data_IF_439294782092
#
_entry.id   IF_439294782092
#
_cell.length_a   1.000
_cell.length_b   1.000
_cell.length_c   1.000
_cell.angle_alpha   90.00
_cell.angle_beta   90.00
_cell.angle_gamma   90.00
#
_symmetry.space_group_name_H-M   'P 1'
#
loop_
_entity.id
_entity.type
_entity.pdbx_description
1 polymer ?
#
# COMPACT_ATOMS: atom_id res chain seq x y z
N UNK A 1 -9.46 15.42 -20.34
CA UNK A 1 -11.17 15.78 -21.35
C UNK A 1 -11.10 14.01 -22.00
N UNK A 2 -12.31 13.70 -20.56
CA UNK A 2 -12.68 12.38 -20.46
C UNK A 2 -12.92 11.59 -21.93
N UNK A 3 -12.70 11.15 -22.25
CA UNK A 3 -12.76 9.78 -23.21
C UNK A 3 -13.64 8.59 -23.07
N UNK A 4 -14.82 8.98 -22.47
CA UNK A 4 -15.92 8.01 -22.02
C UNK A 4 -16.87 7.78 -23.42
N UNK A 5 -16.46 6.22 -23.95
CA UNK A 5 -17.65 6.46 -25.22
C UNK A 5 -19.26 5.53 -24.54
N UNK A 6 -19.25 5.38 -22.94
CA UNK A 6 -20.38 4.96 -22.75
C UNK A 6 -19.95 4.29 -20.81
N UNK A 7 -21.36 4.73 -20.95
CA UNK A 7 -21.52 4.04 -19.24
C UNK A 7 -22.79 3.48 -19.20
N UNK A 8 -22.39 2.13 -18.16
CA UNK A 8 -23.67 1.77 -17.99
C UNK A 8 -23.69 0.74 -16.74
N UNK A 9 -24.91 -0.10 -15.90
CA UNK A 9 -25.17 -0.12 -14.73
C UNK A 9 -25.15 -1.62 -14.70
N UNK A 10 -24.67 -2.54 -15.82
CA UNK A 10 -24.91 -4.08 -16.00
C UNK A 10 -23.79 -4.30 -16.62
N UNK A 11 -22.64 -5.53 -16.21
CA UNK A 11 -21.69 -5.67 -16.43
C UNK A 11 -21.84 -6.62 -18.35
N UNK A 12 -23.39 -7.15 -18.34
CA UNK A 12 -23.44 -7.75 -19.94
C UNK A 12 -23.58 -6.52 -20.54
N UNK A 13 -24.14 -5.45 -20.40
CA UNK A 13 -23.72 -4.52 -21.51
C UNK A 13 -22.46 -3.39 -21.44
N UNK A 14 -22.17 -3.78 -20.70
CA UNK A 14 -20.50 -3.46 -20.82
C UNK A 14 -19.86 -4.23 -21.59
N UNK A 15 -19.97 -5.69 -21.31
CA UNK A 15 -19.26 -6.81 -22.38
C UNK A 15 -19.91 -6.60 -23.42
N UNK A 16 -20.79 -6.73 -23.73
CA UNK A 16 -22.06 -6.48 -24.93
C UNK A 16 -21.15 -5.10 -25.81
N UNK A 17 -20.72 -3.92 -25.19
CA UNK A 17 -20.09 -2.24 -26.04
C UNK A 17 -18.80 -2.49 -26.21
N UNK A 18 -18.35 -3.45 -25.19
CA UNK A 18 -16.85 -3.90 -25.38
C UNK A 18 -16.44 -4.58 -27.11
N UNK A 19 -17.45 -5.57 -26.84
CA UNK A 19 -17.49 -6.29 -28.03
C UNK A 19 -17.68 -6.21 -29.03
N UNK A 20 -18.83 -5.06 -29.44
CA UNK A 20 -19.22 -4.47 -30.26
C UNK A 20 -18.70 -3.41 -31.04
N UNK A 21 -18.02 -2.97 -30.59
CA UNK A 21 -17.01 -1.27 -30.70
C UNK A 21 -15.98 -2.28 -32.03
N UNK A 22 -16.56 -2.09 -33.14
CA UNK A 22 -16.13 -2.14 -34.23
C UNK A 22 -15.31 -1.46 -35.07
N UNK A 23 -15.53 -0.29 -34.06
CA UNK A 23 -14.61 1.17 -34.45
C UNK A 23 -12.93 1.08 -34.79
N UNK A 24 -12.74 1.04 -36.29
CA UNK A 24 -11.45 1.84 -36.45
C UNK A 24 -11.10 0.42 -37.49
N UNK A 25 -10.71 -1.06 -37.00
CA UNK A 25 -10.21 -1.91 -37.39
C UNK A 25 -10.95 -3.19 -38.28
N UNK A 26 -12.45 -3.00 -38.97
CA UNK A 26 -12.56 -3.35 -39.64
C UNK A 26 -12.63 -4.90 -39.54
N UNK A 27 -11.98 -5.79 -38.55
CA UNK A 27 -12.34 -7.25 -38.22
C UNK A 27 -12.08 -7.64 -36.64
N UNK A 28 -13.54 -7.83 -36.26
CA UNK A 28 -13.46 -7.83 -34.52
C UNK A 28 -13.21 -9.01 -34.32
N UNK A 29 -13.49 -9.74 -35.16
CA UNK A 29 -13.36 -11.20 -34.57
C UNK A 29 -11.74 -11.81 -33.83
N UNK A 30 -10.99 -10.24 -33.79
CA UNK A 30 -9.94 -10.61 -32.93
C UNK A 30 -9.25 -10.03 -31.96
N UNK A 31 -10.18 -8.68 -32.03
CA UNK A 31 -9.52 -8.07 -30.88
C UNK A 31 -9.89 -8.42 -29.42
N UNK A 32 -9.13 -9.19 -28.40
CA UNK A 32 -9.85 -9.66 -27.10
C UNK A 32 -9.91 -8.33 -26.53
N UNK A 33 -11.56 -8.74 -26.00
CA UNK A 33 -12.17 -7.21 -24.80
C UNK A 33 -11.44 -7.44 -23.54
N UNK A 34 -11.25 -6.07 -23.51
CA UNK A 34 -9.93 -5.98 -21.92
C UNK A 34 -10.80 -5.34 -20.88
N UNK A 35 -11.04 -5.83 -19.94
CA UNK A 35 -11.74 -5.55 -18.77
C UNK A 35 -10.75 -5.18 -17.30
N UNK A 36 -10.58 -3.83 -16.83
CA UNK A 36 -10.12 -3.55 -15.62
C UNK A 36 -11.02 -3.37 -14.33
N UNK A 37 -10.92 -4.16 -13.41
CA UNK A 37 -11.60 -4.27 -12.08
C UNK A 37 -10.83 -3.84 -11.30
N UNK A 38 -11.71 -2.73 -10.76
CA UNK A 38 -10.71 -1.49 -9.82
C UNK A 38 -11.61 -1.66 -8.52
N UNK A 39 -12.10 -2.86 -7.89
CA UNK A 39 -13.19 -3.29 -6.38
C UNK A 39 -12.25 -3.30 -5.31
N UNK A 40 -12.77 -3.51 -4.48
CA UNK A 40 -12.32 -3.98 -3.31
C UNK A 40 -11.76 -5.62 -3.15
N UNK A 41 -10.80 -5.73 -2.61
CA UNK A 41 -9.99 -6.76 -2.87
C UNK A 41 -11.36 -8.06 -2.65
N UNK A 42 -12.08 -8.25 -1.18
CA UNK A 42 -12.77 -9.05 -0.33
C UNK A 42 -14.17 -9.24 -1.68
N UNK A 43 -14.51 -7.95 -2.70
CA UNK A 43 -15.46 -8.32 -3.99
C UNK A 43 -15.19 -8.58 -5.49
N UNK A 44 -13.29 -9.15 -5.30
CA UNK A 44 -13.30 -9.38 -6.72
C UNK A 44 -13.17 -10.76 -7.15
N UNK A 45 -13.82 -11.61 -6.28
CA UNK A 45 -14.54 -12.75 -7.10
C UNK A 45 -15.55 -13.39 -7.47
N UNK A 46 -16.44 -12.35 -6.82
CA UNK A 46 -17.84 -11.98 -7.12
C UNK A 46 -17.77 -11.39 -8.58
N UNK A 47 -17.48 -10.09 -8.34
CA UNK A 47 -17.67 -9.49 -9.53
C UNK A 47 -16.47 -10.57 -10.64
N UNK A 48 -15.91 -11.22 -10.79
CA UNK A 48 -15.27 -11.93 -11.60
C UNK A 48 -15.98 -12.98 -11.86
N UNK A 49 -16.57 -13.69 -11.32
CA UNK A 49 -17.84 -14.66 -11.36
C UNK A 49 -19.00 -14.48 -12.06
N UNK A 50 -19.35 -12.99 -12.10
CA UNK A 50 -20.39 -12.40 -12.72
C UNK A 50 -19.77 -11.73 -14.16
N UNK A 51 -18.41 -11.64 -14.15
CA UNK A 51 -17.88 -10.76 -15.08
C UNK A 51 -17.84 -12.00 -16.65
N UNK A 52 -17.47 -13.08 -15.56
CA UNK A 52 -17.38 -14.30 -16.52
C UNK A 52 -18.81 -15.21 -17.33
N UNK A 53 -19.68 -14.75 -16.89
CA UNK A 53 -20.83 -15.55 -17.86
C UNK A 53 -21.13 -14.66 -19.02
N UNK A 54 -20.13 -13.55 -19.31
CA UNK A 54 -20.41 -12.81 -20.33
C UNK A 54 -18.85 -12.61 -21.56
N UNK A 55 -17.85 -12.99 -20.68
CA UNK A 55 -16.62 -13.03 -21.38
C UNK A 55 -16.46 -14.55 -22.71
N UNK A 56 -15.63 -14.06 -23.42
CA UNK A 56 -15.04 -15.27 -24.51
C UNK A 56 -13.85 -15.35 -24.52
N UNK A 57 -13.72 -16.52 -24.77
CA UNK A 57 -12.01 -16.91 -25.23
C UNK A 57 -11.56 -15.81 -25.97
N UNK A 58 -10.19 -15.51 -24.95
CA UNK A 58 -9.18 -14.46 -25.87
C UNK A 58 -9.72 -13.49 -25.33
N UNK A 59 -10.35 -13.01 -24.10
CA UNK A 59 -10.40 -11.96 -23.47
C UNK A 59 -9.45 -11.79 -22.36
N UNK A 60 -8.84 -10.38 -21.96
CA UNK A 60 -8.14 -9.81 -20.74
C UNK A 60 -8.77 -9.28 -19.52
N UNK A 61 -8.78 -9.76 -18.20
CA UNK A 61 -9.02 -9.21 -17.10
C UNK A 61 -7.79 -8.65 -16.71
N UNK A 62 -7.69 -8.06 -16.07
CA UNK A 62 -7.04 -7.21 -15.06
C UNK A 62 -6.98 -6.59 -14.21
N UNK A 63 -6.95 -7.39 -12.67
CA UNK A 63 -7.17 -7.20 -11.38
C UNK A 63 -6.38 -6.05 -10.95
N UNK A 64 -6.95 -4.84 -10.73
CA UNK A 64 -6.33 -3.70 -10.12
C UNK A 64 -6.74 -3.44 -8.51
N UNK A 65 -6.79 -4.19 -8.23
CA UNK A 65 -7.28 -4.33 -6.15
C UNK A 65 -5.96 -4.74 -5.91
N UNK A 66 -6.32 -4.64 -4.30
CA UNK A 66 -5.22 -5.36 -3.50
C UNK A 66 -5.35 -6.32 -3.36
N UNK A 67 -5.25 -7.33 -4.29
CA UNK A 67 -5.76 -9.03 -3.69
C UNK A 67 -4.15 -9.65 -3.71
N UNK A 68 -4.77 -10.62 -2.72
CA UNK A 68 -3.56 -11.58 -2.43
C UNK A 68 -3.23 -12.44 -3.71
N UNK A 69 -1.42 -12.23 -3.94
CA UNK A 69 -0.97 -12.73 -5.02
C UNK A 69 -1.24 -14.05 -5.07
N UNK A 70 -1.53 -15.36 -4.16
CA UNK A 70 -2.40 -16.38 -4.42
C UNK A 70 -3.46 -16.76 -4.68
N UNK A 71 -4.82 -15.70 -4.40
CA UNK A 71 -5.37 -15.80 -5.36
C UNK A 71 -5.16 -15.45 -6.51
N UNK A 72 -4.64 -14.41 -6.82
CA UNK A 72 -4.60 -14.16 -8.61
C UNK A 72 -3.81 -15.32 -8.60
N UNK A 73 -3.00 -16.32 -8.54
CA UNK A 73 -2.33 -16.81 -8.97
C UNK A 73 -3.51 -18.56 -9.27
N UNK A 74 -4.20 -18.40 -8.49
CA UNK A 74 -5.72 -19.45 -8.31
C UNK A 74 -6.49 -18.38 -9.66
N UNK A 75 -6.77 -17.47 -9.69
CA UNK A 75 -7.50 -17.07 -10.58
C UNK A 75 -7.25 -16.99 -12.04
N UNK A 76 -5.91 -16.91 -12.18
CA UNK A 76 -5.25 -17.35 -13.17
C UNK A 76 -4.97 -17.97 -13.98
N UNK A 77 -5.18 -19.30 -13.18
CA UNK A 77 -5.07 -20.89 -13.47
C UNK A 77 -6.37 -21.40 -14.08
N UNK A 78 -7.71 -20.88 -13.20
CA UNK A 78 -9.19 -20.99 -13.75
C UNK A 78 -9.09 -20.31 -15.00
N UNK A 79 -9.05 -19.04 -15.25
CA UNK A 79 -9.31 -18.49 -16.21
C UNK A 79 -8.54 -18.90 -17.33
N UNK A 80 -7.57 -19.27 -17.20
CA UNK A 80 -6.66 -19.99 -18.46
C UNK A 80 -7.47 -21.02 -19.08
N UNK A 81 -8.25 -21.84 -18.25
CA UNK A 81 -8.89 -23.20 -18.75
C UNK A 81 -10.17 -22.99 -19.28
N UNK A 82 -10.15 -21.26 -19.55
CA UNK A 82 -11.74 -20.62 -20.13
C UNK A 82 -10.94 -20.22 -21.39
N UNK A 83 -9.66 -20.03 -21.48
CA UNK A 83 -9.25 -19.67 -22.61
C UNK A 83 -9.04 -17.77 -22.78
N UNK A 84 -9.51 -17.62 -21.30
CA UNK A 84 -8.99 -15.90 -20.75
C UNK A 84 -7.97 -16.11 -19.93
N UNK A 85 -7.57 -14.49 -20.60
CA UNK A 85 -6.26 -14.32 -19.65
C UNK A 85 -6.81 -13.47 -18.61
N UNK A 86 -5.53 -14.16 -17.83
CA UNK A 86 -5.19 -12.65 -16.05
C UNK A 86 -4.59 -12.09 -15.98
N UNK A 87 -4.47 -10.68 -15.30
CA UNK A 87 -3.08 -9.86 -15.10
C UNK A 87 -3.58 -9.10 -14.07
N UNK A 88 -2.50 -9.58 -12.99
CA UNK A 88 -2.42 -8.58 -11.73
C UNK A 88 -1.84 -7.55 -11.76
N UNK A 89 -2.28 -6.62 -11.52
CA UNK A 89 -1.92 -5.45 -11.40
C UNK A 89 -1.69 -4.34 -10.42
N UNK A 90 -0.39 -4.19 -9.46
CA UNK A 90 -0.39 -3.46 -8.52
C UNK A 90 -0.12 -2.49 -8.61
N UNK A 91 -1.44 -1.70 -7.73
CA UNK A 91 -0.93 -0.13 -7.98
C UNK A 91 -0.86 0.36 -6.57
N UNK A 92 0.11 1.63 -7.10
CA UNK A 92 0.45 2.54 -6.08
C UNK A 92 0.64 4.21 -6.42
N UNK A 93 -0.14 5.04 -5.60
CA UNK A 93 -0.37 6.43 -5.95
C UNK A 93 -1.45 6.81 -5.53
N UNK A 94 -2.35 6.04 -4.84
CA UNK A 94 -3.80 6.15 -4.59
C UNK A 94 -4.40 7.49 -4.86
N UNK A 95 -5.44 8.55 -4.44
CA UNK A 95 -6.14 9.18 -5.16
C UNK A 95 -5.36 10.59 -6.04
N UNK A 96 -4.20 10.49 -5.63
CA UNK A 96 -3.10 11.38 -6.89
C UNK A 96 -2.71 10.70 -7.68
N UNK A 97 -3.20 10.03 -8.53
CA UNK A 97 -2.94 8.56 -9.64
C UNK A 97 -3.31 9.93 -10.77
N UNK A 98 -4.34 10.22 -10.88
CA UNK A 98 -4.39 11.03 -11.71
C UNK A 98 -3.95 12.28 -12.08
N UNK A 99 -2.97 12.77 -11.05
CA UNK A 99 -2.07 14.05 -11.30
C UNK A 99 -1.10 13.29 -11.14
N UNK A 100 -0.32 12.46 -10.79
CA UNK A 100 1.08 11.87 -10.98
C UNK A 100 0.87 10.83 -11.30
N UNK A 101 0.35 10.14 -12.30
CA UNK A 101 0.39 8.46 -12.63
C UNK A 101 0.39 7.88 -11.51
N UNK A 102 0.17 6.50 -11.91
CA UNK A 102 0.39 5.17 -10.92
C UNK A 102 1.61 4.55 -11.42
N UNK A 103 2.06 4.44 -10.07
CA UNK A 103 3.19 2.82 -10.38
C UNK A 103 2.79 1.55 -10.38
N UNK A 104 3.02 0.79 -11.54
CA UNK A 104 1.84 -0.89 -11.59
C UNK A 104 3.18 -1.38 -11.94
N UNK A 105 2.88 -2.45 -11.02
CA UNK A 105 3.47 -4.04 -10.74
C UNK A 105 2.71 -5.08 -11.05
N UNK A 106 2.80 -5.23 -12.79
CA UNK A 106 2.57 -5.95 -13.65
C UNK A 106 2.56 -7.42 -13.49
N UNK A 107 1.59 -8.47 -13.09
CA UNK A 107 1.78 -10.32 -13.22
C UNK A 107 1.20 -10.46 -14.50
N UNK A 108 1.85 -11.36 -15.26
CA UNK A 108 0.82 -12.23 -16.29
C UNK A 108 1.18 -12.98 -17.23
N UNK A 109 0.52 -13.21 -18.46
CA UNK A 109 1.59 -13.81 -19.36
C UNK A 109 2.28 -13.05 -20.55
N UNK A 110 3.00 -13.20 -20.49
CA UNK A 110 4.10 -11.92 -21.97
C UNK A 110 3.26 -11.34 -22.88
N UNK A 111 2.20 -12.62 -23.70
CA UNK A 111 1.39 -12.34 -24.71
C UNK A 111 0.38 -10.91 -24.17
N UNK A 112 -0.48 -11.14 -23.22
CA UNK A 112 -1.38 -10.73 -22.12
C UNK A 112 -0.84 -9.15 -22.12
N UNK A 113 0.26 -9.26 -21.19
CA UNK A 113 1.26 -8.16 -20.93
C UNK A 113 1.61 -7.22 -22.18
N UNK A 114 2.24 -7.58 -23.27
CA UNK A 114 2.12 -7.16 -24.07
C UNK A 114 1.02 -6.27 -24.75
N UNK A 115 0.02 -6.82 -25.08
CA UNK A 115 -1.55 -6.27 -25.50
C UNK A 115 -1.84 -5.70 -24.89
N UNK A 116 -1.63 -5.26 -23.44
CA UNK A 116 -2.38 -4.20 -22.54
C UNK A 116 -1.29 -2.92 -21.97
N UNK A 117 0.12 -3.53 -22.93
CA UNK A 117 1.42 -2.66 -22.40
C UNK A 117 1.19 -0.67 -23.11
N UNK A 118 0.13 -0.77 -23.57
CA UNK A 118 -0.71 0.89 -24.10
C UNK A 118 -0.82 1.44 -23.02
N UNK A 119 -1.87 0.47 -22.09
CA UNK A 119 -2.82 1.15 -21.21
C UNK A 119 -1.46 1.08 -20.02
N UNK A 120 -0.86 0.45 -19.99
CA UNK A 120 -0.46 0.89 -18.24
C UNK A 120 0.73 1.61 -18.62
N UNK A 121 1.56 1.98 -20.23
CA UNK A 121 2.18 3.55 -20.24
C UNK A 121 1.22 4.62 -19.56
N UNK A 122 0.02 4.61 -20.36
CA UNK A 122 -1.08 5.62 -20.16
C UNK A 122 -1.48 5.97 -18.80
N UNK A 123 -1.08 5.01 -17.94
CA UNK A 123 -1.83 5.17 -16.54
C UNK A 123 -0.10 5.56 -15.80
N UNK A 124 0.70 5.19 -16.18
CA UNK A 124 2.05 5.55 -15.70
C UNK A 124 2.36 6.66 -15.35
N UNK A 125 3.37 7.52 -14.45
CA UNK A 125 4.13 8.52 -14.57
C UNK A 125 4.45 9.15 -15.51
N UNK A 126 5.42 8.07 -16.54
CA UNK A 126 6.79 8.84 -17.19
C UNK A 126 7.83 9.25 -16.66
N UNK A 127 8.62 8.94 -17.70
CA UNK A 127 10.03 9.11 -17.25
C UNK A 127 10.55 10.50 -16.94
N UNK A 128 9.29 11.33 -16.98
CA UNK A 128 9.56 12.82 -16.34
C UNK A 128 9.56 12.71 -15.17
N UNK A 129 8.71 12.11 -14.26
CA UNK A 129 8.47 11.78 -13.18
C UNK A 129 9.86 11.72 -11.94
N UNK A 130 11.13 10.62 -12.71
CA UNK A 130 12.60 11.01 -11.63
C UNK A 130 13.37 11.18 -12.28
N UNK A 131 14.79 11.67 -11.93
CA UNK A 131 15.69 11.17 -13.12
C UNK A 131 16.19 10.16 -13.19
N UNK A 132 16.56 9.42 -14.07
CA UNK A 132 17.18 8.63 -14.43
C UNK A 132 18.30 7.99 -14.27
N UNK A 133 18.08 6.50 -13.28
CA UNK A 133 19.67 6.10 -12.85
C UNK A 133 20.54 5.66 -13.83
N UNK A 134 20.29 5.56 -15.08
CA UNK A 134 21.42 5.61 -16.13
C UNK A 134 20.89 6.21 -17.28
N UNK A 135 21.41 7.36 -17.64
CA UNK A 135 20.59 8.17 -18.46
C UNK A 135 21.38 7.59 -20.38
N UNK A 136 22.08 6.60 -20.11
CA UNK A 136 22.94 6.30 -21.34
C UNK A 136 22.66 5.01 -21.75
N UNK A 137 21.56 4.20 -21.05
CA UNK A 137 21.08 3.08 -21.45
C UNK A 137 19.59 3.65 -22.31
N UNK A 138 19.13 2.38 -23.22
CA UNK A 138 17.69 2.59 -23.56
C UNK A 138 16.81 2.53 -22.35
N UNK A 139 15.65 2.98 -21.81
CA UNK A 139 14.68 3.67 -21.23
C UNK A 139 14.15 2.01 -21.10
N UNK A 140 14.02 1.27 -19.81
CA UNK A 140 12.76 0.85 -19.85
C UNK A 140 11.73 0.75 -19.15
N UNK A 141 10.67 -0.26 -19.04
CA UNK A 141 9.11 0.36 -18.61
C UNK A 141 9.23 0.80 -17.54
N UNK A 142 10.28 0.01 -16.46
CA UNK A 142 10.30 0.93 -14.76
C UNK A 142 11.01 1.93 -15.43
N UNK A 143 11.54 2.81 -15.86
CA UNK A 143 11.60 4.36 -15.43
C UNK A 143 10.34 5.06 -15.79
N UNK A 144 9.22 4.26 -16.71
CA UNK A 144 8.28 4.87 -17.22
C UNK A 144 7.23 4.79 -15.87
N UNK A 145 7.33 4.10 -15.20
CA UNK A 145 6.64 3.73 -13.80
C UNK A 145 5.83 2.42 -13.70
N UNK A 146 5.94 1.57 -14.54
CA UNK A 146 5.30 -0.03 -14.83
C UNK A 146 6.33 -0.96 -15.23
N UNK A 147 6.22 -1.91 -14.81
CA UNK A 147 6.87 -3.18 -14.70
C UNK A 147 6.16 -4.27 -15.22
N UNK A 148 6.39 -5.11 -16.06
CA UNK A 148 6.12 -6.73 -15.96
C UNK A 148 7.20 -7.55 -15.06
N UNK A 149 6.86 -7.72 -13.61
CA UNK A 149 7.02 -8.31 -12.46
C UNK A 149 7.33 -9.93 -12.90
N UNK A 150 6.77 -10.63 -13.41
CA UNK A 150 6.49 -12.11 -13.74
C UNK A 150 5.29 -12.62 -14.14
N UNK A 151 5.15 -14.22 -13.84
CA UNK A 151 4.21 -14.83 -14.26
C UNK A 151 2.90 -14.19 -13.25
N UNK A 152 1.45 -14.61 -13.70
CA UNK A 152 0.28 -14.26 -13.19
C UNK A 152 1.10 -14.10 -11.39
N UNK A 153 0.66 -13.43 -10.30
CA UNK A 153 0.40 -13.23 -9.25
C UNK A 153 1.53 -12.21 -8.73
N UNK A 154 2.36 -12.44 -9.63
CA UNK A 154 4.24 -11.27 -9.44
C UNK A 154 3.95 -9.86 -9.46
N UNK A 155 2.96 -9.76 -9.89
CA UNK A 155 2.07 -7.88 -9.79
C UNK A 155 2.32 -7.49 -8.20
N UNK A 156 0.65 -8.42 -7.88
CA UNK A 156 0.28 -8.29 -6.55
C UNK A 156 1.34 -8.32 -5.34
N UNK A 157 2.84 -9.96 -5.74
CA UNK A 157 3.35 -9.99 -4.78
C UNK A 157 4.46 -8.98 -4.77
N UNK A 158 4.86 -8.36 -5.58
CA UNK A 158 5.20 -7.20 -5.66
C UNK A 158 5.37 -5.99 -5.06
N UNK A 159 3.55 -5.83 -5.15
CA UNK A 159 2.55 -4.94 -4.38
C UNK A 159 2.54 -5.27 -3.08
N UNK A 160 2.44 -6.13 -2.61
CA UNK A 160 2.38 -6.57 -1.21
C UNK A 160 3.80 -6.23 -0.34
N UNK A 161 4.25 -6.35 -0.96
CA UNK A 161 6.12 -6.27 -0.22
C UNK A 161 6.25 -4.66 -0.37
N UNK A 162 5.65 -4.05 -1.39
CA UNK A 162 5.99 -2.30 -1.26
C UNK A 162 5.28 -1.84 -0.49
N UNK A 163 3.99 -2.70 0.26
CA UNK A 163 3.07 -2.13 0.89
C UNK A 163 3.70 -2.20 2.41
N UNK A 164 3.99 -3.30 2.81
CA UNK A 164 5.36 -4.08 3.50
C UNK A 164 6.21 -2.96 4.41
N UNK A 165 7.00 -2.56 3.40
CA UNK A 165 7.78 -1.58 3.18
C UNK A 165 7.63 0.17 3.47
N UNK A 166 6.33 -0.21 3.04
CA UNK A 166 5.38 1.17 3.15
C UNK A 166 5.21 1.58 4.71
N UNK A 167 4.50 0.28 5.64
CA UNK A 167 4.53 0.28 6.47
C UNK A 167 5.52 0.35 7.60
N UNK A 168 6.76 0.23 7.42
CA UNK A 168 8.18 0.06 8.12
C UNK A 168 8.56 1.94 8.08
N UNK A 169 8.18 2.34 7.19
CA UNK A 169 8.40 4.10 6.51
C UNK A 169 7.85 4.54 6.99
N UNK A 170 6.32 4.42 7.14
CA UNK A 170 5.20 5.18 8.12
C UNK A 170 5.90 5.03 9.69
N UNK A 171 5.63 3.76 10.38
CA UNK A 171 6.20 3.44 12.00
C UNK A 171 7.55 4.61 12.16
N UNK A 172 8.05 4.55 11.02
CA UNK A 172 10.00 5.06 11.82
C UNK A 172 9.70 6.81 11.80
N UNK A 173 9.25 7.67 10.63
CA UNK A 173 8.18 8.77 10.86
C UNK A 173 7.44 9.23 12.25
N UNK A 174 6.37 8.14 12.56
CA UNK A 174 5.46 8.21 13.60
C UNK A 174 6.32 8.00 14.72
N UNK A 175 7.38 7.31 15.14
CA UNK A 175 8.09 7.05 16.08
C UNK A 175 9.02 8.16 16.37
N UNK A 176 9.99 8.65 15.18
CA UNK A 176 10.89 10.31 15.07
C UNK A 176 9.73 11.23 15.23
N UNK A 177 8.58 11.58 15.14
CA UNK A 177 7.85 12.77 15.52
C UNK A 177 6.85 12.45 16.45
N UNK A 178 7.21 11.30 16.67
CA UNK A 178 6.83 11.55 18.64
C UNK A 178 7.42 11.71 19.93
N UNK A 179 8.29 11.19 19.48
CA UNK A 179 9.98 11.53 20.32
C UNK A 179 10.01 13.41 20.14
N UNK A 180 9.82 13.52 19.09
CA UNK A 180 9.99 15.27 18.77
C UNK A 180 8.36 16.36 19.55
N UNK A 181 7.80 15.43 19.31
CA UNK A 181 6.63 16.31 19.98
C UNK A 181 6.70 15.73 22.01
N UNK A 182 7.67 14.54 22.05
CA UNK A 182 7.39 14.65 23.65
C UNK A 182 8.59 15.41 23.75
N UNK A 183 9.69 16.01 23.03
CA UNK A 183 11.08 16.36 22.94
C UNK A 183 11.14 17.70 24.78
N UNK A 184 9.34 18.17 24.94
CA UNK A 184 9.39 19.02 26.20
C UNK A 184 9.12 18.35 27.55
N UNK A 185 9.08 17.23 27.65
CA UNK A 185 8.29 16.34 28.93
C UNK A 185 9.33 16.83 30.08
N UNK A 186 10.20 16.65 30.10
CA UNK A 186 11.46 17.29 31.02
C UNK A 186 11.08 18.87 31.74
N UNK A 187 10.45 19.80 31.07
CA UNK A 187 9.97 21.10 31.79
C UNK A 187 8.47 20.65 32.60
N UNK A 188 8.04 19.31 32.19
CA UNK A 188 6.94 18.99 32.69
C UNK A 188 6.80 18.16 33.96
N UNK A 189 8.75 17.75 34.55
CA UNK A 189 8.80 16.67 34.84
C UNK A 189 8.93 16.59 36.41
N UNK A 190 7.67 15.91 37.45
CA UNK A 190 7.76 16.10 38.03
C UNK A 190 8.03 14.93 38.80
N UNK A 191 9.01 14.35 39.84
CA UNK A 191 9.56 12.99 40.48
C UNK A 191 8.14 11.68 41.15
N UNK A 192 7.55 10.88 40.10
CA UNK A 192 6.82 9.84 40.26
C UNK A 192 6.83 9.57 41.81
N UNK A 193 6.60 9.87 42.67
CA UNK A 193 6.70 9.12 44.01
C UNK A 193 6.24 7.03 43.83
N UNK A 194 6.68 6.98 42.82
CA UNK A 194 6.29 5.60 42.32
C UNK A 194 7.46 4.67 42.27
N UNK A 195 8.10 3.93 43.18
CA UNK A 195 9.43 3.78 42.65
C UNK A 195 9.61 2.21 41.95
N UNK A 196 8.56 2.07 41.73
CA UNK A 196 8.43 0.92 40.18
C UNK A 196 8.79 1.59 38.28
N UNK A 197 8.74 2.85 38.42
CA UNK A 197 8.79 3.48 37.30
C UNK A 197 9.93 4.68 37.52
N UNK A 198 10.78 4.06 36.95
CA UNK A 198 12.07 4.67 36.37
C UNK A 198 12.16 6.36 36.48
N UNK A 199 12.82 6.79 36.95
CA UNK A 199 12.86 8.18 36.71
C UNK A 199 13.46 8.88 35.64
N UNK A 200 12.92 10.14 35.30
CA UNK A 200 13.86 10.59 33.95
C UNK A 200 15.03 11.19 34.34
N UNK A 201 16.11 10.63 33.76
CA UNK A 201 17.26 11.07 34.16
C UNK A 201 17.23 12.45 33.50
N UNK A 202 18.38 13.31 33.77
CA UNK A 202 18.47 14.52 33.62
C UNK A 202 16.98 15.76 32.57
N UNK A 203 16.31 15.28 33.52
CA UNK A 203 15.06 16.33 33.16
C UNK A 203 15.12 17.61 32.05
N UNK A 204 16.45 18.48 32.46
CA UNK A 204 16.63 19.65 31.96
C UNK A 204 17.58 19.33 30.76
N UNK A 205 17.85 18.01 30.26
CA UNK A 205 18.20 17.70 28.59
C UNK A 205 16.85 17.86 27.74
N UNK A 206 15.98 17.42 27.89
CA UNK A 206 14.52 17.73 27.55
C UNK A 206 13.52 18.55 27.08
N UNK A 207 14.15 20.03 27.39
CA UNK A 207 13.06 20.94 27.54
C UNK A 207 12.84 21.79 26.39
N UNK A 208 12.47 20.93 24.82
CA UNK A 208 12.16 21.43 24.05
C UNK A 208 11.22 21.50 23.50
N UNK A 209 10.87 23.09 23.03
CA UNK A 209 9.75 23.04 22.67
C UNK A 209 9.81 23.42 20.73
N UNK A 210 9.80 22.02 20.29
CA UNK A 210 9.93 21.63 19.12
C UNK A 210 8.59 21.53 18.32
N UNK A 211 8.40 22.33 16.85
CA UNK A 211 6.87 22.55 16.28
C UNK A 211 7.36 21.15 15.45
N UNK A 212 6.81 20.05 15.57
CA UNK A 212 7.14 19.33 14.45
C UNK A 212 6.41 19.44 13.03
N UNK A 213 5.59 20.38 12.62
CA UNK A 213 4.99 20.80 11.42
C UNK A 213 6.23 21.19 10.51
N UNK A 214 6.99 22.35 11.55
CA UNK A 214 7.62 23.04 11.09
C UNK A 214 9.45 22.03 10.21
N UNK A 215 9.38 21.11 11.08
CA UNK A 215 10.38 20.04 11.40
C UNK A 215 10.44 19.18 9.86
N UNK A 216 8.89 18.75 9.95
CA UNK A 216 8.76 17.89 9.03
C UNK A 216 8.97 18.86 7.39
N UNK A 217 8.60 20.02 7.36
CA UNK A 217 8.73 20.80 6.19
C UNK A 217 10.45 21.31 6.13
N UNK A 218 11.02 20.95 6.83
CA UNK A 218 12.88 20.90 6.86
C UNK A 218 12.86 19.59 6.42
N UNK A 219 12.96 18.68 6.81
CA UNK A 219 12.89 17.53 6.52
C UNK A 219 13.00 17.27 4.58
N UNK A 220 11.81 17.49 4.86
CA UNK A 220 11.40 17.22 3.40
C UNK A 220 12.05 17.92 2.02
N UNK A 221 12.99 18.78 2.29
CA UNK A 221 14.21 19.71 1.64
C UNK A 221 15.29 19.40 2.00
N UNK A 222 15.72 18.52 1.37
CA UNK A 222 16.93 18.00 0.64
C UNK A 222 17.88 16.75 1.79
N UNK A 223 16.77 17.14 2.95
CA UNK A 223 17.53 15.62 3.49
C UNK A 223 17.41 14.46 2.83
N UNK A 224 18.22 13.30 3.75
CA UNK A 224 18.26 11.99 3.01
C UNK A 224 17.15 10.95 3.41
N UNK A 225 15.87 11.63 4.40
CA UNK A 225 14.69 11.06 4.99
C UNK A 225 13.57 11.43 3.93
N UNK A 226 14.37 12.22 3.32
CA UNK A 226 13.03 13.14 2.15
C UNK A 226 12.20 11.92 1.54
N UNK A 227 10.81 12.03 1.31
CA UNK A 227 9.89 11.10 0.61
C UNK A 227 8.71 11.64 0.20
N UNK A 228 7.84 11.06 -0.35
CA UNK A 228 6.25 11.31 -0.60
C UNK A 228 5.76 10.86 0.88
N UNK A 229 6.09 10.13 1.64
CA UNK A 229 5.19 9.83 2.73
C UNK A 229 5.73 10.83 3.66
N UNK A 230 6.77 12.09 3.63
CA UNK A 230 6.99 12.97 4.35
C UNK A 230 6.04 14.45 3.86
N UNK A 231 6.45 14.23 2.66
CA UNK A 231 5.38 15.25 1.82
C UNK A 231 4.25 15.29 2.79
N UNK A 232 3.77 14.21 2.60
CA UNK A 232 2.13 13.77 3.22
C UNK A 232 1.77 14.40 4.76
N UNK A 233 2.91 13.75 5.61
CA UNK A 233 3.30 14.28 6.77
C UNK A 233 3.83 15.57 7.31
N UNK A 234 4.01 16.22 6.66
CA UNK A 234 3.92 17.71 6.98
C UNK A 234 2.68 18.34 6.67
N UNK A 235 1.94 18.10 5.65
CA UNK A 235 0.72 18.22 5.16
C UNK A 235 -0.33 18.56 5.96
N UNK A 236 -0.12 17.26 6.64
CA UNK A 236 -1.17 17.03 7.84
C UNK A 236 -0.96 17.55 8.75
N UNK A 237 0.04 17.37 9.10
CA UNK A 237 0.92 18.58 10.47
C UNK A 237 0.57 19.65 10.32
N UNK A 238 0.68 20.43 9.40
CA UNK A 238 0.70 21.80 9.02
C UNK A 238 -1.17 22.05 9.23
N UNK A 239 -1.57 21.14 8.77
CA UNK A 239 -3.54 21.69 9.06
C UNK A 239 -3.75 21.64 10.34
N UNK A 240 -3.20 20.43 11.03
CA UNK A 240 -4.09 20.08 12.61
C UNK A 240 -2.33 19.71 13.23
N UNK A 241 -1.43 20.40 13.41
CA UNK A 241 -0.37 20.24 14.75
C UNK A 241 -0.37 19.35 15.57
N UNK A 242 -1.69 19.09 16.42
CA UNK A 242 -2.35 18.52 17.43
C UNK A 242 -2.51 16.69 17.09
N UNK A 243 -3.17 16.37 15.53
CA UNK A 243 -3.96 15.51 14.80
C UNK A 243 -4.96 15.03 15.37
N UNK A 244 -5.70 16.44 16.03
CA UNK A 244 -6.62 16.12 17.27
C UNK A 244 -8.36 15.65 16.25
N UNK A 245 -7.83 15.31 14.85
CA UNK A 245 -9.17 15.09 14.07
C UNK A 245 -9.22 12.97 13.93
N UNK A 246 -8.16 12.73 14.25
CA UNK A 246 -7.58 11.41 14.57
C UNK A 246 -7.55 10.48 15.73
N UNK A 247 -8.10 9.67 15.60
CA UNK A 247 -7.87 8.79 17.22
C UNK A 247 -6.59 7.96 16.85
N UNK A 248 -5.71 7.67 17.63
CA UNK A 248 -4.47 6.47 17.76
C UNK A 248 -4.84 5.06 16.76
N UNK A 249 -5.68 4.60 16.66
CA UNK A 249 -6.31 3.09 16.40
C UNK A 249 -5.90 3.10 14.40
N UNK A 250 -4.85 2.78 14.02
CA UNK A 250 -4.18 1.99 12.74
C UNK A 250 -4.32 1.04 12.39
N UNK A 251 -5.75 1.07 11.21
CA UNK A 251 -6.07 -0.17 10.66
C UNK A 251 -4.89 -0.87 9.65
N UNK A 252 -4.88 -2.19 9.31
CA UNK A 252 -3.79 -2.80 8.30
C UNK A 252 -5.26 -3.30 7.29
N UNK A 253 -5.16 -3.47 6.34
CA UNK A 253 -5.65 -3.82 4.98
C UNK A 253 -5.16 -5.23 4.65
N UNK A 254 -4.16 -5.66 5.22
CA UNK A 254 -4.02 -7.23 4.99
C UNK A 254 -2.66 -8.00 4.17
N UNK A 255 -2.22 -6.83 3.81
CA UNK A 255 -1.03 -7.14 2.54
C UNK A 255 0.22 -6.62 3.48
N UNK A 256 0.47 -5.93 4.81
CA UNK A 256 1.75 -6.41 6.09
C UNK A 256 1.46 -7.50 6.52
N UNK A 257 0.30 -8.24 6.86
CA UNK A 257 0.21 -9.75 7.12
C UNK A 257 0.49 -10.49 6.20
N UNK A 258 0.64 -10.30 4.71
CA UNK A 258 0.65 -11.42 3.89
C UNK A 258 2.39 -10.71 3.83
N UNK A 259 2.75 -9.70 3.54
CA UNK A 259 4.52 -10.12 3.69
C UNK A 259 4.90 -10.31 4.40
N UNK A 260 4.39 -10.34 6.16
CA UNK A 260 5.03 -11.09 6.86
C UNK A 260 5.14 -12.15 6.74
N UNK A 261 3.94 -13.04 6.33
CA UNK A 261 3.57 -14.33 6.17
C UNK A 261 4.79 -15.03 5.12
N UNK A 262 4.79 -13.93 4.18
CA UNK A 262 5.82 -14.53 3.27
C UNK A 262 7.22 -14.10 3.42
N UNK A 263 7.46 -13.72 4.32
CA UNK A 263 9.17 -13.70 4.48
C UNK A 263 8.98 -14.98 5.31
N UNK A 264 8.38 -15.21 6.12
CA UNK A 264 8.48 -16.76 7.30
C UNK A 264 8.30 -18.09 6.36
N UNK A 265 7.79 -18.05 5.35
CA UNK A 265 7.55 -18.65 4.43
C UNK A 265 8.66 -18.78 3.29
N UNK A 266 9.41 -17.90 3.00
CA UNK A 266 10.68 -17.86 2.35
C UNK A 266 12.02 -18.21 3.51
N UNK A 267 11.72 -17.80 4.48
CA UNK A 267 12.93 -18.05 5.54
C UNK A 267 13.83 -16.66 5.95
N UNK A 268 13.45 -15.37 5.08
CA UNK A 268 13.84 -14.39 5.05
C UNK A 268 13.44 -13.13 6.03
N UNK A 269 14.25 -12.77 7.18
CA UNK A 269 14.42 -11.91 7.78
C UNK A 269 13.61 -10.47 7.80
N UNK A 270 12.47 -10.37 8.80
CA UNK A 270 11.64 -8.97 8.01
C UNK A 270 11.85 -8.72 9.65
N UNK A 271 12.82 -7.58 10.25
CA UNK A 271 12.20 -7.52 11.98
C UNK A 271 11.82 -6.02 11.65
N UNK A 272 11.77 -4.92 10.78
CA UNK A 272 11.13 -3.93 10.94
C UNK A 272 9.96 -3.88 10.50
N UNK A 273 9.32 -4.69 9.54
CA UNK A 273 8.20 -4.36 8.68
C UNK A 273 7.24 -5.21 9.79
N UNK A 274 7.68 -6.52 10.13
CA UNK A 274 7.34 -7.37 11.43
C UNK A 274 6.95 -6.16 12.52
N UNK A 275 7.65 -5.42 13.23
CA UNK A 275 7.65 -4.79 14.21
C UNK A 275 6.48 -3.61 13.69
N UNK A 276 6.27 -2.75 12.30
CA UNK A 276 5.45 -1.82 12.28
C UNK A 276 4.18 -2.61 11.59
N UNK A 277 3.86 -3.75 11.27
CA UNK A 277 2.84 -4.77 11.50
C UNK A 277 2.13 -4.61 13.14
N UNK A 278 2.86 -4.88 13.75
CA UNK A 278 2.54 -5.33 15.40
C UNK A 278 2.42 -4.16 15.82
N UNK A 279 2.63 -2.88 15.88
CA UNK A 279 2.48 -1.63 16.10
C UNK A 279 1.17 -0.97 15.69
N UNK A 280 0.60 -1.65 14.51
CA UNK A 280 -0.66 -1.30 14.00
C UNK A 280 -1.67 -2.29 15.17
N UNK A 281 -1.31 -3.52 15.34
CA UNK A 281 -2.29 -4.49 16.57
C UNK A 281 -2.68 -3.71 17.81
N UNK A 282 -1.24 -3.38 18.31
CA UNK A 282 -1.03 -2.59 19.55
C UNK A 282 -2.18 -1.53 19.29
N UNK A 283 -1.82 -0.41 18.67
CA UNK A 283 -2.54 0.71 18.46
C UNK A 283 -4.15 0.32 19.08
N UNK A 284 -4.48 -0.66 18.25
CA UNK A 284 -6.10 -0.65 18.47
C UNK A 284 -6.41 -1.53 19.46
N UNK A 285 -5.49 -1.68 20.93
CA UNK A 285 -5.66 -2.22 22.07
C UNK A 285 -5.69 -3.77 21.89
N UNK A 286 -5.17 -4.25 20.57
CA UNK A 286 -5.25 -5.84 21.06
C UNK A 286 -4.15 -6.52 21.99
N UNK A 287 -3.46 -5.64 22.75
CA UNK A 287 -2.14 -6.22 24.28
C UNK A 287 -2.90 -6.38 25.07
N UNK A 288 -4.05 -5.51 25.40
CA UNK A 288 -4.66 -5.41 26.60
C UNK A 288 -4.52 -6.48 27.52
N UNK A 289 -4.72 -7.58 26.92
CA UNK A 289 -4.97 -8.63 28.43
C UNK A 289 -3.39 -8.94 28.32
N UNK A 290 -2.54 -9.34 27.52
CA UNK A 290 -1.07 -9.01 27.53
C UNK A 290 -0.29 -8.39 28.77
N UNK A 291 -0.75 -7.15 28.64
CA UNK A 291 -0.19 -6.02 29.64
C UNK A 291 -1.28 -6.09 31.08
N UNK A 292 -2.11 -6.97 31.22
CA UNK A 292 -3.17 -7.26 32.32
C UNK A 292 -2.22 -8.41 33.22
N UNK A 293 -1.47 -9.56 31.90
CA UNK A 293 -1.15 -10.56 32.90
C UNK A 293 0.49 -9.95 33.44
N UNK A 294 0.87 -8.90 32.15
CA UNK A 294 2.25 -8.74 33.08
C UNK A 294 2.09 -8.01 34.19
N UNK A 295 1.07 -7.25 34.45
CA UNK A 295 0.43 -6.37 35.48
C UNK A 295 0.81 -7.18 36.77
N UNK A 296 -0.44 -7.77 36.28
CA UNK A 296 -0.64 -9.18 37.69
C UNK A 296 0.41 -10.10 37.86
N UNK A 297 1.51 -11.08 37.07
CA UNK A 297 3.00 -11.42 37.42
C UNK A 297 3.25 -10.38 38.47
N UNK A 298 3.69 -8.91 37.90
CA UNK A 298 4.45 -8.04 38.90
C UNK A 298 3.72 -7.77 40.18
N UNK A 299 2.46 -7.68 40.49
CA UNK A 299 1.72 -7.91 41.53
C UNK A 299 1.92 -8.79 42.23
N UNK A 300 1.98 -10.39 42.32
CA UNK A 300 2.17 -11.29 42.03
C UNK A 300 3.60 -11.14 43.23
N UNK A 301 4.40 -11.55 42.68
CA UNK A 301 6.00 -11.70 43.08
C UNK A 301 6.63 -10.19 43.25
N UNK A 302 6.54 -8.94 43.16
CA UNK A 302 6.89 -7.72 43.87
C UNK A 302 5.71 -7.15 44.92
N UNK A 303 4.54 -7.64 45.25
CA UNK A 303 3.85 -6.74 46.37
C UNK A 303 3.30 -5.76 46.32
N UNK A 304 3.26 -5.42 44.82
CA UNK A 304 3.32 -4.08 44.28
C UNK A 304 1.31 -4.02 44.05
N UNK A 305 1.07 -2.72 44.59
CA UNK A 305 -0.63 -2.18 44.47
C UNK A 305 -0.96 -2.33 43.00
N UNK A 306 -2.11 -3.16 42.79
CA UNK A 306 -2.67 -3.50 41.56
C UNK A 306 -3.49 -2.07 41.35
N UNK A 307 -3.05 -0.92 40.08
CA UNK A 307 -3.45 -0.01 39.79
C UNK A 307 -4.29 0.10 38.57
#
# INVERSE_FOLDING_TARGET
KGYISGCTTSLESLVQVVHSDTGVFGDTSKVPGIFMMVVPAETVEDTLNELLQFCVEGDIIIDHGNSNFKDSRRRAERLSKLGIQYIDCGTSGGVYGLERGYCLMVGGTNTAVSVCSPIFRALAPGIGSAPRTNPTSRATSAEYGWLHCGPPGAGHFVKMVHNGVEYGIMQAYAEGFNILHEANAGSKYVKAGDAEVAPMENPEDYCYDIDCAEVAELWRRGSVVGSWLLDLTADVLRRDRELSKFDGGVSDSGEGRWTVHSAVDLGVPAPVITTALFSRFESRRLGRFANKVLNGMRAMFGGHDVR
#
